data_IF_763830123174
#
_entry.id   IF_763830123174
#
_cell.length_a   1.000
_cell.length_b   1.000
_cell.length_c   1.000
_cell.angle_alpha   90.00
_cell.angle_beta   90.00
_cell.angle_gamma   90.00
#
_symmetry.space_group_name_H-M   'P 1'
#
loop_
_entity.id
_entity.type
_entity.pdbx_description
1 polymer ?
#
# COMPACT_ATOMS: atom_id res chain seq x y z
N UNK A 1 -33.42 -19.36 4.60
CA UNK A 1 -31.69 -19.63 5.14
C UNK A 1 -31.26 -18.43 4.71
N UNK A 2 -31.12 -17.39 5.83
CA UNK A 2 -31.14 -15.73 4.96
C UNK A 2 -29.60 -15.61 5.21
N UNK A 3 -28.88 -15.71 4.17
CA UNK A 3 -27.40 -15.12 3.80
C UNK A 3 -26.96 -13.60 5.06
N UNK A 4 -26.77 -13.97 6.05
CA UNK A 4 -26.53 -12.71 6.95
C UNK A 4 -25.10 -11.69 5.82
N UNK A 5 -24.94 -11.25 5.05
CA UNK A 5 -24.11 -10.08 4.54
C UNK A 5 -23.03 -9.89 5.78
N UNK A 6 -21.72 -10.20 5.34
CA UNK A 6 -20.74 -10.04 6.27
C UNK A 6 -20.55 -8.42 6.00
N UNK A 7 -20.68 -7.46 6.92
CA UNK A 7 -20.72 -5.76 6.99
C UNK A 7 -19.33 -5.74 7.43
N UNK A 8 -18.60 -5.27 6.07
CA UNK A 8 -17.01 -5.28 6.26
C UNK A 8 -17.11 -3.24 6.69
N UNK A 9 -17.23 -3.40 8.04
CA UNK A 9 -17.21 -2.52 8.48
C UNK A 9 -16.14 -1.63 8.62
N UNK A 10 -15.52 -0.45 7.68
CA UNK A 10 -14.56 -0.03 7.89
C UNK A 10 -14.12 0.30 8.62
N UNK A 11 -12.23 -0.24 9.36
CA UNK A 11 -12.40 -0.38 10.93
C UNK A 11 -11.73 1.20 10.55
N UNK A 12 -11.77 2.19 11.02
CA UNK A 12 -10.75 3.58 11.17
C UNK A 12 -9.25 3.28 10.99
N UNK A 13 -8.38 4.08 9.93
CA UNK A 13 -6.82 3.67 10.29
C UNK A 13 -6.31 3.75 11.43
N UNK A 14 -5.65 2.56 11.64
CA UNK A 14 -5.33 2.48 13.19
C UNK A 14 -3.98 3.03 13.22
N UNK A 15 -3.86 3.94 13.10
CA UNK A 15 -2.47 4.87 13.01
C UNK A 15 -2.34 5.34 14.47
N UNK A 16 -0.88 4.89 15.15
CA UNK A 16 -0.64 5.16 16.88
C UNK A 16 0.26 6.93 16.11
N UNK A 17 0.03 7.82 17.47
CA UNK A 17 0.90 8.92 17.13
C UNK A 17 2.18 8.62 16.37
N UNK A 18 3.32 7.43 17.04
CA UNK A 18 4.39 7.19 16.72
C UNK A 18 4.04 7.01 14.92
N UNK A 19 3.36 6.29 14.28
CA UNK A 19 2.83 6.09 12.99
C UNK A 19 2.28 7.62 12.29
N UNK A 20 2.03 8.48 12.64
CA UNK A 20 1.78 9.83 12.20
C UNK A 20 3.00 10.74 12.07
N UNK A 21 3.38 10.73 13.50
CA UNK A 21 4.76 10.76 13.20
C UNK A 21 5.95 10.46 12.17
N UNK A 22 6.18 9.24 11.91
CA UNK A 22 6.63 8.78 11.05
C UNK A 22 6.53 9.10 9.65
N UNK A 23 5.10 8.87 9.31
CA UNK A 23 4.57 9.19 8.22
C UNK A 23 4.99 10.95 7.76
N UNK A 24 4.76 11.73 8.89
CA UNK A 24 5.23 13.37 8.80
C UNK A 24 6.52 13.06 8.49
N UNK A 25 7.66 12.46 9.60
CA UNK A 25 9.00 12.46 8.46
C UNK A 25 9.59 11.92 7.59
N UNK A 26 8.82 11.04 7.45
CA UNK A 26 8.77 10.92 5.58
C UNK A 26 8.51 11.82 4.55
N UNK A 27 7.17 12.40 4.52
CA UNK A 27 7.05 13.41 3.81
C UNK A 27 7.52 14.33 4.00
N UNK A 28 8.63 14.94 5.20
CA UNK A 28 9.53 15.64 5.20
C UNK A 28 10.85 15.81 4.46
N UNK A 29 11.21 14.49 4.64
CA UNK A 29 12.51 14.38 3.84
C UNK A 29 12.18 12.80 3.53
N UNK A 30 11.67 12.27 2.29
CA UNK A 30 11.57 11.10 1.15
C UNK A 30 12.47 10.85 1.02
N UNK A 31 13.78 11.69 0.91
CA UNK A 31 15.05 11.02 0.38
C UNK A 31 16.27 9.85 1.34
N UNK A 32 16.19 9.81 3.20
CA UNK A 32 16.25 9.32 3.64
C UNK A 32 15.69 8.45 4.01
N UNK A 33 14.38 7.87 2.79
CA UNK A 33 13.26 6.85 3.56
C UNK A 33 13.63 5.97 2.85
N UNK A 34 13.06 4.85 3.09
CA UNK A 34 12.59 3.26 2.59
C UNK A 34 11.57 2.83 2.34
N UNK A 35 10.94 2.38 1.23
CA UNK A 35 9.70 2.00 1.08
C UNK A 35 9.45 0.70 0.43
N UNK A 36 8.97 -0.20 1.21
CA UNK A 36 8.74 -1.33 1.24
C UNK A 36 7.31 -1.53 0.99
N UNK A 37 7.01 -2.28 -0.07
CA UNK A 37 6.00 -2.67 -0.48
C UNK A 37 5.79 -4.27 -1.04
N UNK A 38 4.77 -4.69 -0.34
CA UNK A 38 4.55 -6.12 -0.44
C UNK A 38 3.31 -6.58 -2.06
N UNK A 39 3.16 -7.17 -2.51
CA UNK A 39 2.88 -7.55 -3.66
C UNK A 39 1.11 -7.91 -3.96
N UNK A 40 0.94 -9.32 -3.53
CA UNK A 40 -0.20 -9.64 -3.70
C UNK A 40 -1.46 -9.03 -2.46
N UNK A 41 -2.38 -8.41 -2.39
CA UNK A 41 -3.09 -7.71 -1.70
C UNK A 41 -3.01 -6.52 -1.53
N UNK A 42 -1.64 -6.69 -2.08
CA UNK A 42 -1.09 -4.40 -1.94
C UNK A 42 -1.14 -3.94 -2.75
N UNK A 43 -0.04 -4.67 -3.73
CA UNK A 43 -0.05 -3.87 -5.56
C UNK A 43 -0.66 -4.69 -6.52
N UNK A 44 -1.28 -6.12 -6.16
CA UNK A 44 -1.91 -6.72 -7.32
C UNK A 44 -3.23 -7.35 -6.15
N UNK A 45 -4.23 -7.62 -6.75
CA UNK A 45 -5.21 -8.14 -5.98
C UNK A 45 -5.11 -9.84 -5.42
N UNK A 46 -5.79 -9.80 -4.46
CA UNK A 46 -5.76 -11.10 -4.06
C UNK A 46 -6.95 -11.77 -4.98
N UNK A 47 -5.89 -13.10 -5.71
CA UNK A 47 -6.68 -13.96 -6.47
C UNK A 47 -6.49 -15.08 -6.11
N UNK A 48 -7.89 -16.31 -6.34
CA UNK A 48 -7.95 -17.27 -6.43
C UNK A 48 -6.65 -18.43 -7.00
N UNK A 49 -6.44 -17.95 -8.29
CA UNK A 49 -5.10 -18.62 -8.63
C UNK A 49 -3.80 -17.49 -8.19
N UNK A 50 -2.54 -17.94 -7.99
CA UNK A 50 -1.54 -17.12 -7.35
C UNK A 50 -1.19 -16.71 -8.99
N UNK A 51 -1.00 -17.89 -10.08
CA UNK A 51 -0.14 -17.50 -11.01
C UNK A 51 -0.86 -16.12 -12.18
N UNK A 52 -1.81 -15.99 -11.90
CA UNK A 52 -3.08 -14.63 -12.38
C UNK A 52 -3.12 -13.81 -11.57
N UNK A 53 -2.39 -13.37 -10.69
CA UNK A 53 -1.87 -12.35 -9.36
C UNK A 53 -1.20 -11.15 -10.57
N UNK A 54 -1.73 -10.05 -10.81
CA UNK A 54 -1.07 -9.05 -11.90
C UNK A 54 -0.94 -8.03 -11.29
N UNK A 55 0.16 -6.82 -11.35
CA UNK A 55 -0.70 -5.46 -10.79
C UNK A 55 -1.35 -4.82 -11.18
N UNK A 56 -1.55 -3.66 -10.13
CA UNK A 56 -3.06 -2.88 -10.54
C UNK A 56 -1.85 -2.10 -11.77
N UNK A 57 -2.89 -1.55 -13.30
CA UNK A 57 -2.66 -1.34 -13.73
C UNK A 57 -1.73 0.11 -13.37
N UNK A 58 -2.17 1.18 -12.69
CA UNK A 58 -1.40 1.93 -12.20
C UNK A 58 0.06 1.93 -11.36
N UNK A 59 0.16 0.69 -10.91
CA UNK A 59 1.45 0.36 -9.93
C UNK A 59 2.61 1.00 -10.58
N UNK A 60 3.18 0.55 -11.44
CA UNK A 60 4.39 0.79 -12.20
C UNK A 60 4.22 1.68 -12.79
N UNK A 61 3.29 2.56 -13.01
CA UNK A 61 3.45 4.44 -13.07
C UNK A 61 4.02 4.97 -11.30
N UNK A 62 3.04 5.13 -10.47
CA UNK A 62 3.16 5.15 -9.52
C UNK A 62 4.91 4.76 -8.92
N UNK A 63 4.98 3.61 -9.07
CA UNK A 63 6.75 3.52 -8.04
C UNK A 63 7.44 4.41 -9.04
N UNK A 64 7.37 4.34 -10.59
CA UNK A 64 8.21 5.14 -11.29
C UNK A 64 8.42 6.62 -10.99
N UNK A 65 7.45 7.46 -10.39
CA UNK A 65 6.88 8.65 -9.90
C UNK A 65 7.70 8.62 -8.79
N UNK A 66 7.37 7.61 -7.77
CA UNK A 66 8.24 7.64 -6.22
C UNK A 66 9.76 7.43 -6.28
N UNK A 67 9.81 6.62 -7.58
CA UNK A 67 11.39 6.35 -7.56
C UNK A 67 12.60 7.58 -7.08
N UNK A 68 12.09 8.94 -7.86
CA UNK A 68 13.51 9.96 -7.92
C UNK A 68 13.33 10.56 -6.02
N UNK A 69 12.10 10.04 -5.79
CA UNK A 69 11.51 11.25 -4.43
C UNK A 69 12.65 10.47 -3.15
N UNK A 70 12.97 8.82 -3.35
CA UNK A 70 13.51 7.99 -2.14
C UNK A 70 14.92 8.03 -2.93
N UNK A 71 15.56 8.07 -3.69
CA UNK A 71 17.13 8.02 -4.35
C UNK A 71 17.00 6.23 -5.14
N UNK A 72 16.09 5.77 -5.58
CA UNK A 72 16.19 4.65 -6.35
C UNK A 72 16.01 4.19 -7.34
N UNK A 73 16.63 5.32 -8.25
CA UNK A 73 16.65 5.21 -9.70
C UNK A 73 18.23 5.12 -9.97
#
# INVERSE_FOLDING_TARGET
>A
MADTGHVHTSSSPHTSPEGEDALAALRDDPAGAVLGFDFDGTLAPIVADPAAARAHPRAAAALAALAPRVRSL
#
